data_IF_000596125083
#
_entry.id   IF_000596125083
#
_cell.length_a   1.000
_cell.length_b   1.000
_cell.length_c   1.000
_cell.angle_alpha   90.00
_cell.angle_beta   90.00
_cell.angle_gamma   90.00
#
_symmetry.space_group_name_H-M   'P 1'
#
loop_
_entity.id
_entity.type
_entity.pdbx_description
1 polymer ?
#
# COMPACT_ATOMS: atom_id res chain seq x y z
N UNK A 1 8.86 -0.26 -10.26
CA UNK A 1 9.51 0.93 -10.88
C UNK A 1 10.42 1.95 -9.52
N UNK A 2 11.45 1.94 -9.84
CA UNK A 2 12.27 2.65 -8.68
C UNK A 2 12.47 3.91 -9.75
N UNK A 3 11.67 4.29 -9.96
CA UNK A 3 12.08 5.79 -10.43
C UNK A 3 11.25 7.00 -9.89
N UNK A 4 11.68 8.22 -9.59
CA UNK A 4 10.91 9.19 -9.83
C UNK A 4 9.04 9.46 -9.93
N UNK A 5 8.09 9.72 -9.14
CA UNK A 5 7.27 10.36 -9.33
C UNK A 5 6.87 10.71 -10.18
N UNK A 6 7.56 11.65 -10.80
CA UNK A 6 7.74 12.43 -12.05
C UNK A 6 7.35 12.05 -13.48
N UNK A 7 8.43 11.28 -13.79
CA UNK A 7 8.45 10.43 -14.60
C UNK A 7 7.76 9.13 -14.59
N UNK A 8 6.68 8.62 -14.09
CA UNK A 8 5.90 7.40 -13.35
C UNK A 8 5.24 7.46 -14.52
N UNK A 9 4.30 8.38 -15.12
CA UNK A 9 3.06 8.11 -15.35
C UNK A 9 3.53 8.04 -16.84
N UNK A 10 4.58 8.64 -17.56
CA UNK A 10 5.27 8.68 -18.82
C UNK A 10 5.85 7.63 -19.15
N UNK A 11 6.44 6.94 -18.33
CA UNK A 11 7.16 5.60 -18.33
C UNK A 11 6.13 4.42 -18.49
N UNK A 12 5.22 4.38 -17.82
CA UNK A 12 4.21 3.42 -17.52
C UNK A 12 3.27 3.59 -19.27
N UNK A 13 3.34 5.15 -19.86
CA UNK A 13 2.50 4.82 -21.07
C UNK A 13 3.83 4.25 -22.29
N UNK A 14 4.74 4.44 -22.09
CA UNK A 14 5.71 4.47 -22.79
C UNK A 14 5.43 2.84 -23.25
N UNK A 15 6.07 1.80 -21.87
CA UNK A 15 5.51 0.83 -21.73
C UNK A 15 4.83 0.01 -22.35
N UNK A 16 3.30 0.53 -22.44
CA UNK A 16 2.50 0.39 -22.54
C UNK A 16 2.49 -0.02 -24.31
N UNK A 17 2.72 0.85 -24.81
CA UNK A 17 2.48 1.17 -26.23
C UNK A 17 3.82 -0.53 -26.91
N UNK A 18 4.58 -0.24 -26.42
CA UNK A 18 6.11 -0.93 -26.68
C UNK A 18 6.78 -2.16 -26.11
N UNK A 19 6.29 -2.52 -25.20
CA UNK A 19 6.49 -3.55 -24.28
C UNK A 19 5.94 -4.73 -23.83
N UNK A 20 3.86 -4.50 -24.34
CA UNK A 20 3.52 -5.71 -23.20
C UNK A 20 3.53 -6.42 -24.18
N UNK A 21 3.11 -7.74 -23.57
CA UNK A 21 3.64 -9.06 -24.25
C UNK A 21 2.40 -9.42 -24.86
N UNK A 22 2.87 -9.89 -26.17
CA UNK A 22 1.23 -10.66 -27.12
C UNK A 22 0.81 -11.68 -26.44
N UNK A 23 1.88 -12.69 -26.08
CA UNK A 23 1.08 -13.92 -25.46
C UNK A 23 1.41 -14.15 -23.56
N UNK A 24 1.66 -12.92 -23.11
CA UNK A 24 1.88 -13.51 -22.12
C UNK A 24 0.86 -12.20 -21.20
N UNK A 25 2.15 -12.55 -19.61
CA UNK A 25 1.26 -11.25 -18.95
C UNK A 25 2.34 -10.29 -18.67
N UNK A 26 1.37 -9.47 -18.31
CA UNK A 26 2.87 -7.63 -17.71
C UNK A 26 1.79 -7.04 -16.65
N UNK A 27 3.03 -6.90 -15.88
CA UNK A 27 2.31 -6.67 -14.81
C UNK A 27 3.52 -5.24 -14.22
N UNK A 28 2.64 -3.96 -13.57
CA UNK A 28 3.11 -2.79 -13.32
C UNK A 28 3.58 -3.20 -11.91
N UNK A 29 4.92 -2.96 -11.22
CA UNK A 29 5.49 -3.01 -9.74
C UNK A 29 5.59 -1.74 -9.62
N UNK A 30 4.71 -0.75 -8.79
CA UNK A 30 5.09 0.76 -8.49
C UNK A 30 5.37 1.11 -6.91
N UNK A 31 6.20 2.37 -6.63
CA UNK A 31 7.04 2.01 -4.82
C UNK A 31 5.75 3.78 -5.08
N UNK A 32 5.93 3.69 -3.63
CA UNK A 32 5.19 5.41 -3.19
C UNK A 32 6.57 6.61 -3.34
N UNK A 33 5.76 7.57 -3.58
CA UNK A 33 4.39 8.03 -3.27
C UNK A 33 3.85 8.23 -4.46
N UNK A 34 2.50 7.51 -4.03
CA UNK A 34 1.26 7.61 -5.12
C UNK A 34 0.13 8.99 -5.10
N UNK A 35 0.52 9.95 -5.03
CA UNK A 35 0.14 11.15 -4.91
C UNK A 35 0.81 11.92 -3.58
N UNK A 36 0.52 12.94 -3.41
CA UNK A 36 0.57 13.75 -2.32
C UNK A 36 -0.94 14.12 -1.25
N UNK A 37 -2.19 13.73 -2.43
CA UNK A 37 -3.66 14.23 -1.76
C UNK A 37 -4.21 13.12 -2.42
N UNK A 38 -5.58 13.30 -1.92
CA UNK A 38 -6.89 12.69 -2.54
C UNK A 38 -6.74 12.72 -4.25
N UNK A 39 -6.45 13.90 -4.57
CA UNK A 39 -7.06 14.75 -5.75
C UNK A 39 -5.85 13.87 -6.77
N UNK A 40 -4.60 14.37 -6.18
CA UNK A 40 -3.22 13.92 -6.95
C UNK A 40 -3.31 12.09 -7.12
N UNK A 41 -3.71 11.53 -6.15
CA UNK A 41 -3.53 10.38 -6.28
C UNK A 41 -4.50 9.67 -6.99
N UNK A 42 -5.70 10.26 -7.53
CA UNK A 42 -6.95 10.12 -8.52
C UNK A 42 -6.15 10.40 -9.83
N UNK A 43 -5.76 11.20 -10.03
CA UNK A 43 -4.86 11.62 -11.48
C UNK A 43 -4.34 10.41 -11.58
N UNK A 44 -3.23 10.38 -10.75
CA UNK A 44 -2.29 9.21 -11.30
C UNK A 44 -2.79 8.21 -11.29
N UNK A 45 -4.17 7.39 -11.00
CA UNK A 45 -4.70 6.17 -11.58
C UNK A 45 -5.70 6.16 -12.54
N UNK A 46 -6.02 7.37 -12.54
CA UNK A 46 -6.96 7.60 -13.36
C UNK A 46 -5.94 7.65 -15.15
N UNK A 47 -5.05 8.39 -15.01
CA UNK A 47 -4.22 8.23 -15.59
C UNK A 47 -3.39 6.57 -16.14
N UNK A 48 -2.92 6.05 -15.40
CA UNK A 48 -2.39 4.88 -15.52
C UNK A 48 -4.10 3.65 -16.20
N UNK A 49 -5.01 4.09 -16.14
CA UNK A 49 -6.16 3.37 -16.77
C UNK A 49 -6.41 3.44 -18.23
N UNK A 50 -6.30 5.15 -17.86
CA UNK A 50 -6.44 5.95 -19.59
C UNK A 50 -5.31 5.59 -20.80
N UNK A 51 -4.04 5.16 -20.09
CA UNK A 51 -2.93 4.55 -20.82
C UNK A 51 -3.44 2.84 -21.14
N UNK A 52 -4.55 2.34 -20.63
CA UNK A 52 -5.16 1.31 -21.00
C UNK A 52 -4.37 0.19 -19.63
N UNK A 53 -3.73 0.13 -18.58
CA UNK A 53 -3.68 -0.58 -17.72
C UNK A 53 -4.72 -0.78 -16.94
N UNK A 54 -5.23 -2.54 -17.04
CA UNK A 54 -5.94 -3.10 -16.01
C UNK A 54 -5.54 -2.96 -14.41
N UNK A 55 -6.46 -2.88 -13.61
CA UNK A 55 -5.99 -3.17 -12.24
C UNK A 55 -5.67 -4.14 -11.84
N UNK A 56 -5.69 -5.47 -12.14
CA UNK A 56 -4.93 -6.82 -12.29
C UNK A 56 -3.83 -6.84 -12.73
N UNK A 57 -3.13 -5.99 -13.52
CA UNK A 57 -1.62 -5.53 -13.63
C UNK A 57 -0.95 -4.60 -12.88
N UNK A 58 -1.80 -3.81 -11.99
CA UNK A 58 -0.87 -2.56 -11.21
C UNK A 58 -0.77 -3.14 -9.99
N UNK A 59 0.83 -3.43 -8.92
CA UNK A 59 1.11 -3.66 -8.09
C UNK A 59 1.71 -2.91 -7.40
N UNK A 60 0.95 -2.07 -6.44
CA UNK A 60 1.72 -0.38 -5.61
C UNK A 60 1.72 -1.42 -4.27
N UNK A 61 3.25 -0.86 -4.22
CA UNK A 61 4.05 -1.60 -3.07
C UNK A 61 3.61 -0.81 -1.96
N UNK A 62 3.18 -1.34 -0.67
CA UNK A 62 3.10 -1.15 0.61
C UNK A 62 4.38 -2.24 0.80
N UNK A 63 5.75 -1.64 1.45
CA UNK A 63 6.28 -2.86 1.79
C UNK A 63 6.00 -3.39 3.22
N UNK A 64 5.30 -3.26 4.29
CA UNK A 64 5.19 -3.37 5.45
C UNK A 64 3.72 -4.74 5.07
N UNK A 65 3.34 -5.01 3.69
CA UNK A 65 2.13 -6.21 3.62
C UNK A 65 3.39 -7.47 3.25
N UNK A 66 4.18 -7.30 2.94
CA UNK A 66 5.70 -8.09 2.88
C UNK A 66 6.07 -8.77 4.39
N UNK A 67 5.79 -7.70 5.35
CA UNK A 67 7.00 -8.11 6.80
C UNK A 67 5.94 -9.27 7.23
N UNK A 68 6.50 -10.26 7.97
CA UNK A 68 5.78 -11.75 7.92
C UNK A 68 4.74 -11.73 9.04
N UNK A 69 5.00 -10.88 10.10
CA UNK A 69 4.25 -10.51 11.32
C UNK A 69 3.08 -9.73 11.18
N UNK A 70 3.04 -9.12 10.09
CA UNK A 70 1.65 -8.33 9.68
C UNK A 70 0.96 -9.17 8.18
N UNK A 71 1.90 -10.34 7.52
CA UNK A 71 1.09 -10.73 7.59
C UNK A 71 -0.08 -11.87 7.91
N UNK A 72 1.27 -12.50 9.52
CA UNK A 72 0.41 -13.26 10.26
C UNK A 72 -0.72 -13.08 10.96
N UNK A 73 -1.40 -11.03 10.98
CA UNK A 73 -2.74 -10.60 11.46
C UNK A 73 -3.63 -11.72 11.24
N UNK A 74 -3.74 -11.86 9.67
CA UNK A 74 -5.09 -12.76 9.46
C UNK A 74 -5.14 -14.24 9.41
N UNK A 75 -3.68 -14.84 9.93
CA UNK A 75 -3.95 -16.29 10.09
C UNK A 75 -4.42 -16.62 11.73
N UNK A 76 -3.46 -15.00 12.59
CA UNK A 76 -4.37 -15.10 14.00
C UNK A 76 -5.26 -14.51 13.85
N UNK A 77 -6.35 -13.65 13.44
CA UNK A 77 -7.44 -13.93 13.30
C UNK A 77 -8.97 -14.60 12.88
N UNK A 78 -8.40 -15.12 12.01
CA UNK A 78 -9.36 -16.46 11.25
C UNK A 78 -8.56 -17.56 11.43
N UNK A 79 -7.98 -17.80 11.89
CA UNK A 79 -7.17 -19.13 11.69
C UNK A 79 -7.61 -19.95 13.21
N UNK A 80 -8.23 -18.96 14.02
CA UNK A 80 -7.90 -19.54 15.66
C UNK A 80 -9.43 -19.26 16.10
N UNK A 81 -10.35 -20.22 16.50
CA UNK A 81 -11.82 -20.20 16.64
C UNK A 81 -11.83 -19.48 18.28
N UNK A 82 -10.78 -19.20 18.86
CA UNK A 82 -10.72 -18.33 20.07
C UNK A 82 -10.30 -16.99 20.13
N UNK A 83 -10.01 -16.12 18.86
CA UNK A 83 -9.60 -14.89 18.52
C UNK A 83 -11.02 -14.46 17.83
N UNK A 84 -11.58 -14.86 17.01
CA UNK A 84 -13.13 -14.68 15.98
C UNK A 84 -13.96 -14.06 16.82
N UNK A 85 -14.36 -14.57 17.79
CA UNK A 85 -15.79 -13.91 18.77
C UNK A 85 -15.25 -12.70 19.77
N UNK A 86 -14.04 -12.98 19.58
CA UNK A 86 -13.63 -11.59 21.12
C UNK A 86 -12.98 -10.48 19.92
N UNK A 87 -13.40 -10.88 19.10
CA UNK A 87 -12.26 -9.92 17.89
C UNK A 87 -13.42 -8.50 17.35
N UNK A 88 -14.00 -7.89 18.68
CA UNK A 88 -14.98 -6.82 18.39
C UNK A 88 -14.99 -5.84 19.70
N UNK A 89 -15.59 -4.54 19.83
CA UNK A 89 -15.80 -3.83 20.32
C UNK A 89 -16.33 -3.79 21.97
N UNK A 90 -17.00 -5.80 22.15
CA UNK A 90 -17.73 -6.08 23.75
C UNK A 90 -16.37 -6.35 23.99
N UNK A 91 -14.98 -6.85 23.31
CA UNK A 91 -13.86 -7.41 24.40
C UNK A 91 -12.95 -6.69 23.89
N UNK A 92 -12.63 -5.73 23.37
CA UNK A 92 -11.56 -4.80 22.83
C UNK A 92 -11.81 -3.44 23.29
N UNK A 93 -11.32 -2.93 24.34
CA UNK A 93 -11.16 -1.54 24.69
C UNK A 93 -10.76 -0.66 24.02
N UNK A 94 -9.46 -1.23 23.20
CA UNK A 94 -8.65 -0.10 22.66
C UNK A 94 -7.76 -1.38 21.58
N UNK A 95 -7.02 -0.56 20.37
CA UNK A 95 -5.84 -1.01 19.72
C UNK A 95 -4.88 0.30 19.28
N UNK A 96 -3.57 0.11 19.36
CA UNK A 96 -2.71 0.81 19.39
C UNK A 96 -1.67 0.40 18.30
N UNK A 97 -1.50 1.39 17.27
CA UNK A 97 -0.52 0.49 16.41
C UNK A 97 0.56 1.64 16.35
N UNK A 98 1.87 1.12 16.19
CA UNK A 98 2.77 2.36 17.01
C UNK A 98 3.99 2.12 15.91
N UNK A 99 4.33 3.37 15.21
CA UNK A 99 5.81 3.21 14.60
C UNK A 99 6.96 3.90 15.27
N UNK A 100 7.92 3.94 15.75
CA UNK A 100 9.03 4.76 16.20
C UNK A 100 10.34 3.91 15.80
N UNK A 101 11.22 5.13 15.28
CA UNK A 101 12.61 5.10 14.70
C UNK A 101 13.38 5.74 15.87
N UNK A 102 14.36 5.08 16.16
CA UNK A 102 15.66 5.56 16.88
C UNK A 102 16.25 7.05 16.67
N UNK A 103 16.05 7.32 15.13
CA UNK A 103 17.01 8.27 14.44
C UNK A 103 15.93 9.07 13.72
N UNK A 104 16.49 10.41 13.37
CA UNK A 104 15.64 11.35 12.73
C UNK A 104 16.23 11.65 11.18
N UNK A 105 15.79 12.57 10.49
CA UNK A 105 16.29 12.32 9.12
C UNK A 105 17.59 12.23 8.10
N UNK A 106 18.12 11.70 9.51
CA UNK A 106 19.64 11.18 8.79
C UNK A 106 19.93 11.92 7.18
N UNK A 107 19.95 13.15 6.88
CA UNK A 107 20.44 14.19 5.91
C UNK A 107 19.32 14.46 4.65
N UNK A 108 17.89 13.66 5.00
CA UNK A 108 16.97 13.80 3.88
C UNK A 108 15.97 14.23 4.66
N UNK A 109 16.13 15.47 5.20
CA UNK A 109 15.58 16.88 5.94
C UNK A 109 14.65 17.31 4.66
N UNK A 110 15.45 17.52 3.86
CA UNK A 110 14.13 18.73 2.64
C UNK A 110 13.46 17.63 2.39
N UNK A 111 13.71 16.47 2.08
CA UNK A 111 12.30 15.51 1.18
C UNK A 111 11.16 15.05 2.41
N UNK A 112 11.98 14.55 3.42
CA UNK A 112 10.73 14.55 4.82
C UNK A 112 9.91 16.21 5.34
N UNK A 113 10.73 17.08 5.20
CA UNK A 113 9.61 18.78 5.42
C UNK A 113 8.58 18.58 4.23
N UNK A 114 9.25 18.56 3.03
CA UNK A 114 7.51 18.54 1.92
C UNK A 114 6.37 17.35 2.09
N UNK A 115 6.80 16.26 2.74
CA UNK A 115 6.22 14.95 2.62
C UNK A 115 5.13 14.75 3.93
N UNK A 116 6.14 15.22 5.43
CA UNK A 116 5.55 14.68 6.49
C UNK A 116 5.41 13.22 7.44
N UNK A 117 5.59 13.16 8.21
CA UNK A 117 5.08 11.70 8.69
C UNK A 117 3.75 11.11 8.53
N UNK A 118 3.03 12.13 8.51
CA UNK A 118 1.61 11.34 7.86
C UNK A 118 1.56 10.86 6.41
N UNK A 119 2.18 11.21 5.76
CA UNK A 119 2.09 11.04 4.18
C UNK A 119 3.26 10.32 4.09
N UNK A 120 4.75 10.26 4.81
CA UNK A 120 5.50 8.97 5.02
C UNK A 120 5.12 7.69 5.47
N UNK A 121 4.25 7.38 6.54
CA UNK A 121 4.05 6.41 7.20
C UNK A 121 2.90 6.29 7.96
N UNK A 122 1.76 7.16 8.07
CA UNK A 122 0.78 6.88 8.87
C UNK A 122 -0.07 6.46 7.73
N UNK A 123 -0.15 7.30 6.37
CA UNK A 123 -1.07 7.25 5.64
C UNK A 123 -1.16 5.54 4.69
N UNK A 124 0.11 5.11 4.69
CA UNK A 124 0.24 3.55 3.96
C UNK A 124 0.72 2.70 5.19
N UNK A 125 1.70 2.62 5.96
CA UNK A 125 2.08 1.34 6.33
C UNK A 125 1.14 1.20 7.30
N UNK A 126 1.16 1.98 8.45
CA UNK A 126 -0.34 2.22 9.67
C UNK A 126 -1.43 1.79 8.67
N UNK A 127 -2.17 3.01 8.37
CA UNK A 127 -3.39 2.25 7.42
C UNK A 127 -3.76 0.93 6.91
N UNK A 128 -2.23 0.48 6.70
CA UNK A 128 -2.62 -1.30 6.04
C UNK A 128 -2.58 -2.04 6.84
N UNK A 129 -2.29 -1.41 7.97
CA UNK A 129 -1.52 -2.19 9.52
C UNK A 129 -3.21 -2.55 10.27
N UNK A 130 -4.21 -1.43 10.11
CA UNK A 130 -5.18 -1.06 10.62
C UNK A 130 -5.90 -1.57 9.89
N UNK A 131 -6.14 -1.44 8.37
CA UNK A 131 -6.96 -2.56 7.83
C UNK A 131 -7.20 -3.73 8.03
N UNK A 132 -5.92 -4.42 8.13
CA UNK A 132 -5.26 -5.94 8.56
C UNK A 132 -6.50 -6.86 9.97
N UNK A 133 -6.17 -5.55 10.60
CA UNK A 133 -6.71 -5.41 12.08
C UNK A 133 -8.20 -5.77 12.26
N UNK A 134 -9.06 -4.65 11.35
CA UNK A 134 -9.99 -4.59 11.02
C UNK A 134 -11.04 -4.66 10.41
N UNK A 135 -10.77 -5.43 9.44
CA UNK A 135 -11.60 -6.10 8.08
C UNK A 135 -12.30 -6.89 8.77
N UNK A 136 -13.54 -7.36 8.25
CA UNK A 136 -14.26 -8.47 8.15
C UNK A 136 -13.92 -9.69 7.96
N UNK A 137 -14.11 -10.99 8.20
CA UNK A 137 -14.04 -11.78 8.08
C UNK A 137 -14.33 -11.85 6.56
N UNK A 138 -13.04 -12.57 5.46
CA UNK A 138 -13.73 -12.37 4.09
C UNK A 138 -14.13 -13.85 3.96
N UNK A 139 -14.93 -13.36 2.77
CA UNK A 139 -15.72 -15.06 2.16
C UNK A 139 -15.01 -15.91 1.74
N UNK A 140 -13.48 -15.65 1.45
CA UNK A 140 -12.24 -16.25 0.71
C UNK A 140 -10.76 -15.82 0.91
N UNK A 141 -10.14 -16.64 1.28
CA UNK A 141 -8.94 -16.01 0.67
C UNK A 141 -8.14 -15.67 -0.22
N UNK A 142 -9.27 -15.45 -1.40
CA UNK A 142 -8.62 -15.24 -2.68
C UNK A 142 -8.35 -14.02 -3.05
#
# INVERSE_FOLDING_TARGET
FALPPTIFAKTAEALKSTLVSKTGWTRLVIEKPFGSDSESSKVLSDALIKQGWDESQIYRIDHYLGKEMVQNILALRFGNRQFEPSWNNQHIANVEILFKEPFGTQGRGDYFEQYGIIRDVVQNHLLQVLTLVAIEKPESMD
#
